data_IF_572043103108
#
_entry.id   IF_572043103108
#
_cell.length_a   1.000
_cell.length_b   1.000
_cell.length_c   1.000
_cell.angle_alpha   90.00
_cell.angle_beta   90.00
_cell.angle_gamma   90.00
#
_symmetry.space_group_name_H-M   'P 1'
#
loop_
_entity.id
_entity.type
_entity.pdbx_description
1 polymer ?
#
# COMPACT_ATOMS: atom_id res chain seq x y z
N UNK A 1 -6.07 -22.27 -7.96
CA UNK A 1 -5.58 -21.77 -6.36
C UNK A 1 -4.54 -21.19 -5.90
N UNK A 2 -3.47 -21.45 -6.15
CA UNK A 2 -1.99 -20.75 -5.95
C UNK A 2 -2.11 -19.28 -6.51
N UNK A 3 -2.43 -18.35 -7.20
CA UNK A 3 -1.97 -17.42 -7.64
C UNK A 3 -3.40 -16.28 -6.61
N UNK A 4 -4.20 -17.17 -6.35
CA UNK A 4 -5.22 -16.36 -5.31
C UNK A 4 -4.38 -16.56 -3.77
N UNK A 5 -4.12 -17.62 -3.49
CA UNK A 5 -3.28 -17.50 -2.42
C UNK A 5 -2.14 -16.25 -2.57
N UNK A 6 -1.63 -16.06 -3.35
CA UNK A 6 -0.24 -15.37 -3.36
C UNK A 6 -0.55 -14.18 -3.51
N UNK A 7 -1.53 -13.59 -4.50
CA UNK A 7 -2.51 -12.44 -3.79
C UNK A 7 -3.01 -11.66 -3.13
N UNK A 8 -3.71 -12.73 -2.05
CA UNK A 8 -4.54 -12.05 -1.23
C UNK A 8 -3.14 -12.29 -0.03
N UNK A 9 -2.06 -13.39 0.10
CA UNK A 9 -0.69 -12.81 1.05
C UNK A 9 -0.43 -11.01 1.15
N UNK A 10 -0.54 -11.30 -0.55
CA UNK A 10 0.13 -9.58 -0.86
C UNK A 10 -0.73 -8.45 -0.48
N UNK A 11 -1.92 -9.00 -0.44
CA UNK A 11 -2.64 -7.63 0.21
C UNK A 11 -3.08 -7.78 1.93
N UNK A 12 -2.48 -9.00 2.96
CA UNK A 12 -2.00 -8.80 3.53
C UNK A 12 -1.16 -8.46 4.50
N UNK A 13 0.22 -8.61 3.75
CA UNK A 13 1.30 -7.74 3.93
C UNK A 13 1.00 -6.08 3.63
N UNK A 14 0.49 -5.91 2.63
CA UNK A 14 0.01 -4.05 2.65
C UNK A 14 -0.92 -4.02 3.93
N UNK A 15 -1.66 -4.04 4.15
CA UNK A 15 -1.97 -3.78 5.33
C UNK A 15 -1.90 -4.13 6.45
N UNK A 16 -0.54 -4.34 6.63
CA UNK A 16 0.19 -4.56 8.00
C UNK A 16 1.30 -3.63 8.04
N UNK A 17 1.90 -3.41 6.31
CA UNK A 17 2.69 -2.18 5.80
C UNK A 17 2.33 -0.81 6.44
N UNK A 18 0.83 -1.03 6.02
CA UNK A 18 0.02 0.50 6.56
C UNK A 18 -0.27 0.68 8.18
N UNK A 19 -0.31 -0.94 9.00
CA UNK A 19 -0.23 -0.49 10.04
C UNK A 19 0.64 0.77 10.48
N UNK A 20 2.19 -0.09 10.44
CA UNK A 20 3.25 0.37 10.68
C UNK A 20 3.16 1.67 10.44
N UNK A 21 3.25 2.38 9.14
CA UNK A 21 2.91 3.49 8.77
C UNK A 21 1.69 4.88 8.93
N UNK A 22 1.38 4.05 9.76
CA UNK A 22 0.34 4.50 10.62
C UNK A 22 0.82 4.75 12.01
N UNK A 23 1.24 4.03 12.78
CA UNK A 23 2.22 3.94 14.35
C UNK A 23 3.10 4.95 14.40
N UNK A 24 4.01 5.29 13.05
CA UNK A 24 4.99 6.05 12.55
C UNK A 24 4.29 7.25 12.51
N UNK A 25 3.32 7.58 12.14
CA UNK A 25 3.07 8.96 12.26
C UNK A 25 2.36 9.04 13.60
N UNK A 26 1.58 7.98 14.33
CA UNK A 26 1.41 8.67 15.50
C UNK A 26 2.14 8.42 16.95
N UNK A 27 3.61 8.08 16.50
CA UNK A 27 4.88 8.21 17.27
C UNK A 27 5.12 9.62 16.65
N UNK A 28 5.54 10.12 15.53
CA UNK A 28 6.14 11.43 15.61
C UNK A 28 4.75 12.52 16.15
N UNK A 29 3.90 12.00 15.56
CA UNK A 29 2.76 13.96 16.51
C UNK A 29 2.83 13.13 17.75
N UNK A 30 2.81 12.74 18.43
CA UNK A 30 2.73 12.20 19.83
C UNK A 30 4.02 13.26 20.55
N UNK A 31 5.22 12.91 19.72
CA UNK A 31 6.64 13.66 19.36
C UNK A 31 6.85 15.06 19.76
N UNK A 32 5.99 15.57 18.94
CA UNK A 32 5.65 16.88 18.23
C UNK A 32 6.58 16.95 17.11
N UNK A 33 7.19 15.90 16.56
CA UNK A 33 7.83 15.70 15.43
C UNK A 33 7.33 16.26 14.34
N UNK A 34 7.56 17.23 13.63
CA UNK A 34 6.33 17.84 12.17
C UNK A 34 6.81 17.70 11.16
N UNK A 35 7.77 16.42 10.55
CA UNK A 35 8.31 15.88 9.35
C UNK A 35 7.35 15.73 8.32
N UNK A 36 5.70 15.46 7.99
CA UNK A 36 4.58 15.35 7.60
C UNK A 36 4.34 17.07 6.96
N UNK A 37 4.75 18.12 7.32
CA UNK A 37 4.22 19.39 7.00
C UNK A 37 5.46 19.16 5.68
N UNK A 38 6.73 19.27 6.15
CA UNK A 38 7.69 19.54 4.59
C UNK A 38 7.69 17.99 3.84
N UNK A 39 7.90 16.94 4.53
CA UNK A 39 8.18 15.82 3.04
C UNK A 39 6.50 15.28 3.15
N UNK A 40 6.11 15.28 1.47
CA UNK A 40 5.34 14.96 0.67
C UNK A 40 5.23 13.34 1.16
N UNK A 41 6.33 12.65 1.47
CA UNK A 41 6.19 10.84 1.83
C UNK A 41 7.69 10.81 3.13
N UNK A 42 7.05 10.82 4.29
CA UNK A 42 8.03 10.76 5.40
C UNK A 42 8.94 8.79 5.54
N UNK A 43 8.03 8.26 4.09
CA UNK A 43 8.81 6.84 3.85
C UNK A 43 9.66 6.78 3.07
N UNK A 44 9.51 7.93 2.37
CA UNK A 44 11.02 8.24 1.44
C UNK A 44 12.27 8.10 1.88
N UNK A 45 13.17 7.95 0.74
CA UNK A 45 14.45 7.33 1.14
C UNK A 45 15.30 8.55 2.59
N UNK A 46 14.47 10.06 2.29
CA UNK A 46 15.24 10.98 3.00
C UNK A 46 14.37 10.66 4.10
N UNK A 47 13.12 10.92 4.19
CA UNK A 47 12.04 10.72 5.48
C UNK A 47 12.91 9.31 6.06
N UNK A 48 13.13 8.36 5.56
CA UNK A 48 13.98 7.24 6.59
C UNK A 48 15.00 7.36 7.25
N UNK A 49 15.80 7.99 6.42
CA UNK A 49 17.35 8.79 6.82
C UNK A 49 16.91 9.55 8.23
N UNK A 50 16.19 10.41 8.00
CA UNK A 50 15.64 11.33 8.98
C UNK A 50 15.10 10.75 10.10
N UNK A 51 14.22 9.89 10.02
CA UNK A 51 14.22 9.08 11.16
C UNK A 51 14.85 8.05 11.89
N UNK A 52 15.88 7.94 10.85
CA UNK A 52 16.99 6.58 11.30
C UNK A 52 18.01 8.39 12.33
N UNK A 53 18.38 8.70 12.34
CA UNK A 53 18.97 9.87 12.81
C UNK A 53 18.37 10.02 14.34
N UNK A 54 17.15 9.75 14.19
CA UNK A 54 16.37 10.55 15.99
C UNK A 54 16.27 8.63 17.02
N UNK A 55 16.50 7.21 15.38
CA UNK A 55 16.40 6.15 16.36
C UNK A 55 18.01 6.19 16.80
N UNK A 56 19.32 6.63 16.33
CA UNK A 56 20.13 6.51 16.68
C UNK A 56 20.73 7.38 17.56
N UNK A 57 19.92 8.16 17.75
CA UNK A 57 19.93 8.97 19.28
C UNK A 57 21.09 9.99 19.08
N UNK A 58 21.25 10.13 17.28
CA UNK A 58 22.93 11.69 17.16
C UNK A 58 22.03 12.95 17.62
N UNK A 59 22.93 14.06 17.78
CA UNK A 59 22.81 15.45 17.68
C UNK A 59 22.46 15.50 16.82
N UNK A 60 21.40 16.24 16.43
CA UNK A 60 21.06 16.53 14.66
C UNK A 60 21.25 17.60 14.73
N UNK A 61 21.91 18.31 13.90
CA UNK A 61 23.33 19.22 13.06
C UNK A 61 22.50 19.38 11.69
N UNK A 62 22.38 20.52 10.85
CA UNK A 62 22.27 20.98 9.73
C UNK A 62 22.79 20.18 9.05
N UNK A 63 24.24 20.01 9.47
CA UNK A 63 25.44 19.31 8.05
C UNK A 63 24.23 17.84 8.03
N UNK A 64 24.06 17.03 8.79
CA UNK A 64 23.43 15.64 9.18
C UNK A 64 22.20 15.52 8.74
N UNK A 65 21.31 16.91 8.32
CA UNK A 65 19.62 17.05 7.88
C UNK A 65 20.18 17.42 6.14
N UNK A 66 21.24 17.98 6.04
CA UNK A 66 21.32 18.07 4.61
C UNK A 66 22.29 16.78 4.07
N UNK A 67 22.56 16.02 4.53
CA UNK A 67 23.57 14.80 4.28
C UNK A 67 22.26 13.68 3.90
N UNK A 68 20.89 13.92 4.61
CA UNK A 68 19.85 12.88 4.46
C UNK A 68 19.13 13.09 3.33
N UNK A 69 19.49 14.98 2.92
CA UNK A 69 18.27 15.49 1.78
C UNK A 69 18.73 15.12 0.56
N UNK A 70 17.78 14.66 -0.07
CA UNK A 70 17.78 14.28 -1.40
C UNK A 70 17.32 15.87 -1.99
N UNK A 71 17.88 15.83 -3.67
CA UNK A 71 17.80 17.00 -4.61
C UNK A 71 16.41 17.75 -5.01
N UNK A 72 15.50 16.61 -4.70
CA UNK A 72 14.13 16.49 -4.60
C UNK A 72 12.73 16.93 -3.65
N UNK A 73 13.67 17.71 -2.57
CA UNK A 73 13.22 17.63 -1.27
C UNK A 73 13.29 19.52 -1.29
N UNK A 74 12.11 20.26 -1.54
CA UNK A 74 11.95 21.42 -1.65
C UNK A 74 12.24 22.17 0.07
N UNK A 75 12.08 21.19 0.94
CA UNK A 75 12.31 22.14 2.25
C UNK A 75 14.07 21.91 2.47
N UNK A 76 14.29 23.34 3.20
CA UNK A 76 15.52 23.40 3.39
C UNK A 76 16.13 22.55 4.79
N UNK A 77 17.62 22.49 4.85
CA UNK A 77 17.69 21.58 6.09
C UNK A 77 17.45 22.33 6.87
N UNK A 78 17.54 23.91 7.20
CA UNK A 78 17.09 23.99 8.33
C UNK A 78 15.26 24.19 8.98
N UNK A 79 14.58 23.75 7.77
CA UNK A 79 13.34 23.26 7.88
C UNK A 79 13.16 22.20 8.43
N UNK A 80 13.74 21.22 8.13
CA UNK A 80 13.65 20.26 8.14
C UNK A 80 14.21 20.08 9.75
N UNK A 81 15.59 20.52 10.42
CA UNK A 81 15.81 21.15 11.63
C UNK A 81 14.85 21.53 12.65
N UNK A 82 14.16 22.28 11.81
CA UNK A 82 12.85 22.93 12.77
C UNK A 82 11.85 21.86 12.71
N UNK A 83 11.69 21.32 11.86
CA UNK A 83 10.04 20.15 12.11
C UNK A 83 10.74 18.72 12.98
N UNK A 84 11.84 18.90 13.34
CA UNK A 84 12.50 17.61 13.85
C UNK A 84 13.07 18.48 15.29
N UNK A 85 12.58 19.69 15.71
CA UNK A 85 12.85 19.86 17.06
C UNK A 85 11.18 19.26 18.01
N UNK A 86 11.89 18.45 18.43
CA UNK A 86 10.50 17.55 19.24
C UNK A 86 11.02 16.43 20.62
N UNK A 87 9.88 16.11 21.44
CA UNK A 87 11.09 15.48 22.54
C UNK A 87 10.72 13.99 22.20
N UNK A 88 11.65 13.24 21.66
CA UNK A 88 11.54 11.96 21.43
C UNK A 88 12.15 11.08 23.18
N UNK A 89 10.91 10.57 24.20
CA UNK A 89 11.49 9.89 25.22
C UNK A 89 12.37 8.18 24.64
N UNK A 90 12.66 7.78 25.64
CA UNK A 90 13.10 6.79 24.92
C UNK A 90 12.09 5.44 24.58
N UNK A 91 11.27 5.31 25.24
CA UNK A 91 10.03 4.63 24.71
C UNK A 91 9.68 4.74 23.29
N UNK A 92 9.09 6.17 22.98
CA UNK A 92 9.12 6.72 21.66
C UNK A 92 9.87 5.97 20.54
N UNK A 93 11.62 6.74 20.95
CA UNK A 93 12.46 6.20 20.41
C UNK A 93 12.22 4.78 19.91
N UNK A 94 12.06 3.76 20.58
CA UNK A 94 11.92 2.11 20.57
C UNK A 94 10.38 1.74 19.91
N UNK A 95 9.49 2.71 20.10
CA UNK A 95 8.65 1.86 19.52
C UNK A 95 8.71 2.70 18.00
N UNK A 96 9.38 3.82 17.71
CA UNK A 96 9.67 3.81 16.39
C UNK A 96 10.86 3.21 15.47
N UNK A 97 11.99 2.63 16.15
CA UNK A 97 12.66 1.63 15.72
C UNK A 97 11.72 0.49 15.16
N UNK A 98 10.93 0.33 15.95
CA UNK A 98 10.22 -1.34 15.88
C UNK A 98 9.34 -0.95 14.92
N UNK A 99 8.38 -0.17 14.91
CA UNK A 99 7.79 0.22 13.24
C UNK A 99 8.37 0.50 12.10
N UNK A 100 9.33 1.35 12.18
CA UNK A 100 10.34 1.15 10.99
C UNK A 100 10.69 0.33 10.43
N UNK A 101 11.18 -0.82 11.36
CA UNK A 101 11.37 -2.13 11.20
C UNK A 101 10.78 -3.01 10.32
N UNK A 102 9.36 -2.84 11.12
CA UNK A 102 7.78 -3.70 10.41
C UNK A 102 7.72 -2.91 8.68
N UNK A 103 7.34 -1.86 8.93
CA UNK A 103 7.62 -1.05 7.44
C UNK A 103 8.29 -1.17 6.45
N UNK A 104 10.12 -1.93 6.96
CA UNK A 104 10.99 -2.36 6.31
C UNK A 104 10.39 -3.76 5.31
N UNK A 105 10.14 -4.23 6.48
CA UNK A 105 10.07 -6.04 6.14
C UNK A 105 8.98 -6.23 5.33
N UNK A 106 7.95 -5.37 5.94
CA UNK A 106 6.77 -5.53 5.05
C UNK A 106 6.42 -5.09 3.47
N UNK A 107 7.65 -4.19 3.41
CA UNK A 107 7.94 -3.55 1.98
C UNK A 107 8.59 -4.41 1.37
N UNK A 108 9.73 -4.99 1.88
CA UNK A 108 10.57 -6.34 1.15
C UNK A 108 9.56 -7.25 1.01
N UNK A 109 8.76 -7.80 1.81
CA UNK A 109 7.59 -8.47 1.49
C UNK A 109 6.76 -8.91 0.53
N UNK A 110 6.20 -7.31 0.15
CA UNK A 110 5.35 -6.56 -0.72
C UNK A 110 6.35 -7.14 -2.29
N UNK A 111 7.11 -6.46 -2.07
CA UNK A 111 8.42 -6.63 -3.39
C UNK A 111 8.55 -7.89 -3.83
N UNK A 112 8.81 -9.34 -3.05
CA UNK A 112 9.30 -10.58 -3.10
C UNK A 112 8.00 -11.09 -3.55
N UNK A 113 6.75 -10.71 -2.84
CA UNK A 113 5.63 -11.79 -3.58
C UNK A 113 5.08 -10.84 -4.69
N UNK A 114 5.22 -10.11 -4.83
CA UNK A 114 4.98 -9.09 -6.64
C UNK A 114 5.51 -9.94 -7.49
N UNK A 115 7.03 -10.43 -7.54
CA UNK A 115 7.88 -10.68 -8.11
C UNK A 115 7.51 -12.38 -8.13
N UNK A 116 7.42 -12.91 -7.37
CA UNK A 116 6.75 -14.20 -7.02
C UNK A 116 5.31 -14.69 -7.94
N UNK A 117 4.36 -13.59 -8.01
CA UNK A 117 3.42 -13.58 -8.49
C UNK A 117 3.50 -13.27 -9.91
N UNK A 118 4.27 -11.76 -10.51
CA UNK A 118 4.83 -11.95 -12.05
C UNK A 118 5.45 -13.11 -12.59
N UNK A 119 6.04 -13.87 -11.64
CA UNK A 119 6.80 -14.86 -12.37
C UNK A 119 6.02 -16.22 -12.33
N UNK A 120 4.80 -16.50 -11.26
CA UNK A 120 4.17 -17.46 -11.65
C UNK A 120 3.24 -17.16 -13.01
N UNK A 121 2.93 -16.15 -12.84
CA UNK A 121 1.67 -15.81 -14.23
C UNK A 121 2.54 -16.02 -15.49
N UNK A 122 3.61 -15.31 -15.65
CA UNK A 122 4.65 -15.61 -17.21
C UNK A 122 4.71 -16.86 -17.15
N UNK A 123 5.23 -17.34 -16.33
CA UNK A 123 4.90 -19.30 -16.57
C UNK A 123 3.42 -20.21 -16.59
N UNK A 124 2.88 -19.60 -16.45
CA UNK A 124 1.61 -20.54 -16.39
C UNK A 124 0.06 -20.03 -17.43
N UNK A 125 -0.04 -18.60 -17.00
CA UNK A 125 -0.76 -18.11 -17.89
C UNK A 125 0.19 -16.43 -18.79
N UNK A 126 0.77 -16.68 -19.95
CA UNK A 126 1.37 -15.64 -20.23
C UNK A 126 0.58 -14.89 -20.97
N UNK A 127 -0.23 -15.35 -22.07
CA UNK A 127 -1.23 -14.59 -23.16
C UNK A 127 -2.40 -13.91 -22.32
N UNK A 128 -2.83 -15.24 -21.61
CA UNK A 128 -4.02 -14.31 -20.74
C UNK A 128 -3.25 -12.90 -19.89
N UNK A 129 -2.62 -12.76 -19.83
CA UNK A 129 -2.15 -11.47 -18.50
C UNK A 129 -1.96 -10.86 -19.37
N UNK A 130 -1.43 -10.95 -20.72
CA UNK A 130 -1.04 -9.96 -21.86
C UNK A 130 -2.06 -9.16 -22.32
N UNK A 131 -3.52 -10.37 -22.54
CA UNK A 131 -4.75 -9.57 -23.31
C UNK A 131 -5.12 -8.45 -22.00
N UNK A 132 -5.23 -8.84 -20.33
CA UNK A 132 -5.57 -7.74 -19.50
C UNK A 132 -4.98 -6.60 -19.29
N UNK A 133 -3.36 -6.88 -19.53
CA UNK A 133 -2.63 -6.06 -19.19
C UNK A 133 -2.94 -4.49 -20.41
N UNK A 134 -3.55 -4.79 -21.86
CA UNK A 134 -3.91 -3.92 -22.84
C UNK A 134 -5.28 -3.58 -22.53
N UNK A 135 -6.35 -3.82 -21.51
CA UNK A 135 -7.31 -3.06 -20.88
C UNK A 135 -6.83 -1.81 -20.30
N UNK A 136 -6.60 -0.50 -21.11
CA UNK A 136 -6.90 0.49 -19.83
C UNK A 136 -7.18 0.91 -18.45
N UNK A 137 -6.32 1.01 -18.07
CA UNK A 137 -6.64 1.10 -16.74
C UNK A 137 -6.39 -0.08 -15.70
N UNK A 138 -5.89 -1.12 -16.80
CA UNK A 138 -5.59 -3.06 -15.70
C UNK A 138 -4.16 -2.56 -15.55
N UNK A 139 -3.68 -2.76 -14.42
CA UNK A 139 -2.30 -2.31 -14.23
C UNK A 139 -1.99 -4.17 -13.62
N UNK A 140 -0.60 -4.17 -13.79
CA UNK A 140 0.01 -5.53 -13.41
C UNK A 140 -0.49 -6.30 -12.39
N UNK A 141 -0.79 -5.14 -10.68
CA UNK A 141 -1.48 -6.13 -9.90
C UNK A 141 -2.96 -6.49 -9.78
N UNK A 142 -3.61 -5.43 -10.81
CA UNK A 142 -5.23 -5.70 -10.78
C UNK A 142 -5.08 -6.88 -12.08
N UNK A 143 -4.73 -7.06 -12.65
CA UNK A 143 -4.47 -8.46 -13.68
C UNK A 143 -3.99 -9.37 -12.74
N UNK A 144 -2.93 -9.55 -12.15
CA UNK A 144 -2.41 -10.61 -10.85
C UNK A 144 -3.93 -10.99 -10.18
N UNK A 145 -4.98 -10.14 -9.45
CA UNK A 145 -6.00 -10.76 -9.08
C UNK A 145 -6.84 -11.05 -9.42
N UNK A 146 -7.38 -10.24 -10.90
CA UNK A 146 -8.45 -10.93 -11.60
C UNK A 146 -7.93 -12.09 -12.00
N UNK A 147 -6.95 -12.57 -12.66
CA UNK A 147 -6.19 -14.12 -12.84
C UNK A 147 -6.37 -14.66 -11.53
N UNK A 148 -5.52 -14.26 -10.86
CA UNK A 148 -6.44 -14.91 -9.03
C UNK A 148 -7.82 -15.29 -8.40
N UNK A 149 -8.19 -14.20 -8.91
CA UNK A 149 -9.64 -14.55 -8.44
C UNK A 149 -10.88 -15.05 -9.19
N UNK A 150 -10.66 -15.19 -10.43
CA UNK A 150 -11.57 -15.64 -11.76
C UNK A 150 -11.13 -16.59 -12.11
N UNK A 151 -9.61 -16.77 -12.42
CA UNK A 151 -8.40 -17.94 -12.98
C UNK A 151 -8.91 -17.01 -14.75
N UNK A 152 -8.09 -18.33 -15.31
CA UNK A 152 -7.44 -17.85 -17.08
C UNK A 152 -8.70 -18.17 -17.45
N UNK A 153 -9.86 -19.33 -17.34
CA UNK A 153 -10.76 -19.16 -18.89
C UNK A 153 -12.05 -19.27 -18.04
N UNK A 154 -12.26 -18.47 -16.83
CA UNK A 154 -14.04 -18.03 -16.34
C UNK A 154 -14.70 -19.20 -15.65
N UNK A 155 -14.20 -20.42 -16.11
CA UNK A 155 -15.03 -21.75 -15.96
C UNK A 155 -15.63 -21.97 -14.96
N UNK A 156 -15.70 -21.07 -13.48
CA UNK A 156 -16.19 -20.74 -12.61
C UNK A 156 -17.89 -20.03 -12.38
N UNK A 157 -17.63 -19.63 -13.98
CA UNK A 157 -19.15 -18.57 -14.06
C UNK A 157 -20.01 -19.40 -14.99
N UNK A 158 -21.60 -19.82 -14.52
CA UNK A 158 -22.09 -19.93 -15.77
C UNK A 158 -22.23 -19.54 -16.94
N UNK A 159 -22.10 -18.18 -16.78
CA UNK A 159 -22.27 -17.09 -18.22
C UNK A 159 -21.58 -15.29 -17.53
N UNK A 160 -21.45 -14.94 -18.34
CA UNK A 160 -20.83 -13.51 -18.66
C UNK A 160 -21.78 -12.39 -17.55
N UNK A 161 -22.95 -12.89 -17.26
CA UNK A 161 -24.05 -12.47 -16.86
C UNK A 161 -23.44 -12.33 -14.91
N UNK A 162 -23.06 -13.68 -14.87
CA UNK A 162 -22.45 -13.88 -13.49
C UNK A 162 -21.71 -13.54 -13.19
N UNK A 163 -21.05 -13.14 -14.05
CA UNK A 163 -19.48 -12.78 -13.32
C UNK A 163 -19.73 -11.86 -13.17
N UNK A 164 -20.51 -10.60 -14.24
CA UNK A 164 -20.75 -8.99 -14.30
C UNK A 164 -21.24 -8.75 -12.90
N UNK A 165 -22.42 -9.37 -12.59
CA UNK A 165 -23.40 -9.30 -10.86
C UNK A 165 -22.38 -9.29 -9.98
N UNK A 166 -21.50 -10.33 -10.34
CA UNK A 166 -20.46 -11.02 -8.71
C UNK A 166 -19.60 -10.23 -8.96
N UNK A 167 -18.95 -9.16 -10.21
CA UNK A 167 -17.86 -8.20 -10.25
C UNK A 167 -18.32 -6.86 -9.71
N UNK A 168 -19.77 -6.47 -9.58
CA UNK A 168 -20.91 -5.70 -9.12
C UNK A 168 -20.77 -4.64 -10.21
N UNK A 169 -20.43 -4.57 -11.63
CA UNK A 169 -20.50 -3.94 -12.53
C UNK A 169 -21.78 -3.87 -13.00
N UNK A 170 -22.99 -5.21 -12.72
CA UNK A 170 -24.21 -5.39 -13.11
C UNK A 170 -24.99 -4.29 -12.64
N UNK A 171 -25.90 -3.50 -13.39
CA UNK A 171 -26.51 -2.34 -12.99
C UNK A 171 -27.61 -3.50 -12.24
N UNK A 172 -28.09 -2.74 -11.05
CA UNK A 172 -28.79 -2.98 -9.94
C UNK A 172 -30.67 -2.91 -10.58
N UNK A 173 -31.39 -3.64 -10.63
CA UNK A 173 -32.63 -3.74 -10.84
C UNK A 173 -33.28 -3.46 -9.34
N UNK A 174 -32.85 -2.50 -8.94
CA UNK A 174 -33.69 -2.51 -7.41
C UNK A 174 -35.26 -1.48 -7.58
N UNK A 175 -36.17 -2.69 -7.92
CA UNK A 175 -37.65 -1.92 -7.96
C UNK A 175 -38.19 -2.95 -6.96
N UNK A 176 -39.09 -2.03 -6.28
CA UNK A 176 -40.11 -2.69 -4.74
C UNK A 176 -41.35 -1.78 -5.27
N UNK A 177 -42.66 -2.72 -5.38
CA UNK A 177 -43.45 -1.94 -5.61
C UNK A 177 -43.65 -1.07 -6.31
N UNK A 178 -43.51 -1.47 -7.74
CA UNK A 178 -43.25 -0.45 -8.61
C UNK A 178 -42.05 0.77 -9.24
N UNK A 179 -41.74 0.96 -7.36
CA UNK A 179 -40.76 2.24 -8.08
C UNK A 179 -39.20 1.71 -7.81
N UNK A 180 -38.46 2.20 -9.34
CA UNK A 180 -37.26 1.94 -9.21
C UNK A 180 -36.52 2.66 -8.13
N UNK A 181 -35.33 1.95 -7.39
CA UNK A 181 -34.71 3.06 -6.20
C UNK A 181 -33.53 3.20 -6.80
N UNK A 182 -32.74 4.20 -6.03
CA UNK A 182 -31.46 4.69 -6.55
C UNK A 182 -30.35 3.57 -6.43
N UNK A 183 -29.51 2.96 -7.43
CA UNK A 183 -28.91 1.99 -7.19
C UNK A 183 -27.55 2.27 -6.47
N UNK A 184 -27.59 2.21 -4.98
CA UNK A 184 -26.42 2.09 -4.10
C UNK A 184 -25.70 0.77 -4.67
N UNK A 185 -23.68 0.54 -4.66
CA UNK A 185 -23.09 -0.35 -5.06
C UNK A 185 -23.40 -2.02 -3.87
N UNK A 186 -23.38 -2.67 -4.47
CA UNK A 186 -23.40 -3.91 -3.69
C UNK A 186 -23.10 -4.29 -2.44
N UNK A 187 -23.43 -4.24 -1.43
CA UNK A 187 -22.50 -4.95 -0.30
C UNK A 187 -22.60 -6.32 -0.51
N UNK A 188 -21.26 -6.66 -0.49
CA UNK A 188 -20.75 -7.80 -0.65
C UNK A 188 -21.37 -8.97 0.61
N UNK A 189 -22.38 -9.76 0.12
CA UNK A 189 -23.18 -11.27 0.39
C UNK A 189 -22.02 -12.09 0.46
N UNK A 190 -21.25 -12.82 1.25
CA UNK A 190 -20.92 -14.25 0.89
C UNK A 190 -22.02 -14.99 1.47
N UNK A 191 -22.12 -15.99 0.21
CA UNK A 191 -23.24 -16.93 0.46
C UNK A 191 -21.93 -18.23 -0.50
#
# INVERSE_FOLDING_TARGET
>A
MKLRLMTRRRQGYMQKRTQAKNELHNILQRSNIKLTSYLSDIFSKTGQALIQLFIDGEILSIDRVEACRHKQVKASAEDLLTAMDGELSGVNRRLLEDSLEEYRFYSRKIKQMEDDIEYYILDHFPEEYGLLIEIPGVKKQSAAVILGEIGPHVEAFKTVGHLASWAGVSPGSNESAGKKKACTSPKVTNT
#
